data_IF_460487704611
#
_entry.id   IF_460487704611
#
_cell.length_a   1.000
_cell.length_b   1.000
_cell.length_c   1.000
_cell.angle_alpha   90.00
_cell.angle_beta   90.00
_cell.angle_gamma   90.00
#
_symmetry.space_group_name_H-M   'P 1'
#
loop_
_entity.id
_entity.type
_entity.pdbx_description
1 polymer ?
#
# COMPACT_ATOMS: atom_id res chain seq x y z
N UNK A 1 -42.20 -16.45 77.82
CA UNK A 1 -42.61 -15.51 78.54
C UNK A 1 -41.18 -14.45 78.88
N UNK A 2 -40.96 -13.38 78.20
CA UNK A 2 -41.70 -12.37 77.58
C UNK A 2 -40.62 -11.85 76.38
N UNK A 3 -41.76 -11.17 75.24
CA UNK A 3 -41.19 -9.79 74.43
C UNK A 3 -39.98 -9.56 73.75
N UNK A 4 -40.70 -9.34 72.37
CA UNK A 4 -39.84 -8.48 71.54
C UNK A 4 -40.63 -7.41 71.87
N UNK A 5 -40.13 -5.89 71.37
CA UNK A 5 -39.70 -5.56 70.36
C UNK A 5 -38.92 -4.44 70.07
N UNK A 6 -38.05 -4.13 69.32
CA UNK A 6 -38.71 -2.71 67.93
C UNK A 6 -37.50 -2.66 67.17
N UNK A 7 -38.02 -2.72 65.73
CA UNK A 7 -37.44 -2.26 64.21
C UNK A 7 -38.58 -1.18 64.39
N UNK A 8 -37.48 -0.07 64.09
CA UNK A 8 -37.31 -0.24 62.22
C UNK A 8 -36.38 1.30 61.96
N UNK A 9 -35.66 0.83 60.48
CA UNK A 9 -35.16 1.87 59.55
C UNK A 9 -34.15 1.09 58.75
N UNK A 10 -35.16 0.83 57.99
CA UNK A 10 -35.51 1.35 56.84
C UNK A 10 -34.01 2.04 55.84
N UNK A 11 -33.44 1.67 55.06
CA UNK A 11 -32.73 1.93 53.71
C UNK A 11 -32.97 0.93 52.74
N UNK A 12 -34.12 1.05 52.05
CA UNK A 12 -33.87 0.96 50.78
C UNK A 12 -33.10 1.23 49.75
N UNK A 13 -31.78 0.18 49.74
CA UNK A 13 -30.69 0.93 48.91
C UNK A 13 -31.74 0.46 47.47
N UNK A 14 -32.07 1.24 46.39
CA UNK A 14 -32.62 1.00 45.06
C UNK A 14 -31.06 0.88 44.38
N UNK A 15 -31.09 -0.56 43.97
CA UNK A 15 -29.92 -1.13 42.72
C UNK A 15 -30.71 -0.75 41.33
N UNK A 16 -30.43 0.54 41.27
CA UNK A 16 -30.78 0.90 39.69
C UNK A 16 -30.35 0.04 38.93
N UNK A 17 -30.68 -1.20 37.89
CA UNK A 17 -30.51 -1.49 36.92
C UNK A 17 -29.76 -0.41 36.09
N UNK A 18 -28.44 -1.05 35.62
CA UNK A 18 -27.55 -0.22 34.66
C UNK A 18 -28.01 -0.59 33.33
N UNK A 19 -28.46 0.33 32.55
CA UNK A 19 -28.67 -0.15 30.87
C UNK A 19 -27.26 -0.59 30.74
N UNK A 20 -27.09 -1.71 30.60
CA UNK A 20 -25.88 -2.04 29.96
C UNK A 20 -25.92 -1.48 28.09
N UNK A 21 -25.20 -0.58 28.27
CA UNK A 21 -25.03 0.95 27.22
C UNK A 21 -24.51 -0.35 25.86
N UNK A 22 -25.18 -0.77 25.26
CA UNK A 22 -24.91 -1.52 23.51
C UNK A 22 -24.27 -0.11 22.92
N UNK A 23 -22.67 -0.49 22.93
CA UNK A 23 -22.15 0.33 22.13
C UNK A 23 -22.16 0.14 20.50
N UNK A 24 -22.78 0.96 19.66
CA UNK A 24 -22.86 0.67 18.79
C UNK A 24 -21.81 0.51 18.19
N UNK A 25 -21.13 -0.66 17.53
CA UNK A 25 -20.16 -0.72 16.63
C UNK A 25 -20.42 0.48 15.45
N UNK A 26 -19.33 1.45 15.13
CA UNK A 26 -19.44 1.93 14.04
C UNK A 26 -18.55 1.05 13.24
N UNK A 27 -19.94 0.89 12.19
CA UNK A 27 -19.21 0.03 11.19
C UNK A 27 -17.96 1.33 9.89
N UNK A 28 -16.49 0.49 10.45
CA UNK A 28 -15.53 1.00 9.66
C UNK A 28 -15.74 0.80 7.72
N UNK A 29 -15.68 2.51 7.26
CA UNK A 29 -16.18 2.43 5.76
C UNK A 29 -14.68 1.00 5.29
N UNK A 30 -15.41 0.03 4.66
CA UNK A 30 -14.42 -0.89 3.60
C UNK A 30 -13.46 0.06 3.01
N UNK A 31 -12.55 -0.47 3.11
CA UNK A 31 -11.31 0.61 2.09
C UNK A 31 -11.64 -0.37 0.94
N UNK A 32 -11.55 -0.31 -0.39
CA UNK A 32 -11.42 -0.63 -1.24
C UNK A 32 -10.56 -1.46 -1.87
N UNK A 33 -10.84 -2.77 -1.54
CA UNK A 33 -9.98 -4.11 -1.88
C UNK A 33 -9.10 -3.95 -3.65
N UNK A 34 -8.38 -3.73 -3.49
CA UNK A 34 -7.66 -3.70 -4.98
C UNK A 34 -7.75 -5.48 -5.13
N UNK A 35 -8.34 -5.22 -6.44
CA UNK A 35 -8.36 -7.15 -6.95
C UNK A 35 -7.22 -6.81 -8.20
N UNK A 36 -7.43 -8.11 -8.78
CA UNK A 36 -6.64 -8.26 -9.64
C UNK A 36 -6.81 -7.36 -10.83
N UNK A 37 -7.74 -7.65 -11.35
CA UNK A 37 -8.83 -7.22 -12.20
C UNK A 37 -8.87 -5.15 -12.46
N UNK A 38 -8.27 -4.54 -11.45
CA UNK A 38 -8.47 -2.86 -11.70
C UNK A 38 -7.15 -3.16 -12.64
N UNK A 39 -6.12 -4.11 -12.23
CA UNK A 39 -4.79 -3.71 -12.87
C UNK A 39 -4.53 -4.42 -14.18
N UNK A 40 -5.18 -5.04 -14.55
CA UNK A 40 -5.73 -5.98 -15.98
C UNK A 40 -5.81 -5.25 -17.42
N UNK A 41 -6.44 -4.33 -17.18
CA UNK A 41 -6.71 -3.29 -17.91
C UNK A 41 -4.85 -2.36 -18.48
N UNK A 42 -4.22 -2.24 -17.36
CA UNK A 42 -3.28 -1.29 -17.56
C UNK A 42 -2.45 -2.13 -18.96
N UNK A 43 -1.77 -1.22 -19.78
CA UNK A 43 -0.98 -1.89 -20.60
C UNK A 43 0.07 -2.36 -19.91
N UNK A 44 0.96 -3.62 -20.90
CA UNK A 44 1.65 -4.29 -20.23
C UNK A 44 3.55 -3.25 -19.84
N UNK A 45 4.05 -3.80 -18.78
CA UNK A 45 5.48 -2.82 -18.92
C UNK A 45 6.49 -2.98 -20.08
N UNK A 46 6.37 -2.36 -20.79
CA UNK A 46 8.13 -2.31 -21.18
C UNK A 46 8.72 -1.99 -20.61
N UNK A 47 9.86 -3.03 -21.01
CA UNK A 47 11.58 -2.41 -20.31
C UNK A 47 11.97 -1.44 -20.77
N UNK A 48 11.83 -1.01 -21.66
CA UNK A 48 12.39 0.47 -22.24
C UNK A 48 11.37 1.13 -23.25
N UNK A 49 11.40 2.39 -22.41
CA UNK A 49 10.33 3.43 -22.44
C UNK A 49 10.88 5.10 -22.37
N UNK A 50 10.09 5.90 -22.93
CA UNK A 50 10.61 7.04 -22.57
C UNK A 50 10.95 7.51 -21.33
N UNK A 51 11.37 8.32 -20.76
CA UNK A 51 11.44 9.07 -19.24
C UNK A 51 9.90 9.86 -19.38
N UNK A 52 9.30 10.28 -17.86
CA UNK A 52 8.23 10.64 -18.01
C UNK A 52 8.95 12.27 -17.63
N UNK A 53 10.32 12.13 -17.04
CA UNK A 53 10.46 13.46 -16.90
C UNK A 53 10.91 14.15 -17.75
N UNK A 54 10.86 14.10 -19.40
CA UNK A 54 11.04 14.81 -20.50
C UNK A 54 12.50 14.72 -20.59
N UNK A 55 12.63 15.78 -21.78
CA UNK A 55 14.37 15.83 -22.23
C UNK A 55 14.74 15.02 -22.97
N UNK A 56 13.82 13.80 -23.56
CA UNK A 56 14.34 12.71 -24.80
C UNK A 56 15.51 11.84 -23.80
N UNK A 57 15.11 12.10 -22.82
CA UNK A 57 15.64 10.41 -22.06
C UNK A 57 15.12 9.23 -22.19
N UNK A 58 15.75 7.85 -22.04
CA UNK A 58 15.23 7.07 -22.50
C UNK A 58 15.62 5.82 -21.56
N UNK A 59 14.99 5.05 -20.35
CA UNK A 59 14.54 4.00 -19.60
C UNK A 59 14.81 2.92 -20.05
N UNK A 60 15.73 1.92 -19.82
CA UNK A 60 16.24 0.71 -20.40
C UNK A 60 16.35 -0.24 -18.87
N UNK A 61 16.16 -1.38 -19.15
CA UNK A 61 15.96 -2.81 -18.33
C UNK A 61 15.29 -2.59 -17.27
N UNK A 62 14.44 -1.51 -17.17
CA UNK A 62 13.33 -1.61 -16.36
C UNK A 62 12.31 -3.01 -15.85
N UNK A 63 13.04 -3.55 -14.78
CA UNK A 63 11.62 -4.99 -14.42
C UNK A 63 11.66 -5.14 -12.69
N UNK A 64 10.89 -4.50 -12.32
CA UNK A 64 10.78 -4.40 -11.51
C UNK A 64 10.39 -5.93 -10.19
N UNK A 65 11.06 -6.67 -9.56
CA UNK A 65 10.68 -7.65 -8.76
C UNK A 65 10.69 -7.45 -7.40
N UNK A 66 9.58 -8.41 -6.78
CA UNK A 66 9.24 -8.30 -5.37
C UNK A 66 10.45 -8.54 -4.65
N UNK A 67 11.05 -7.98 -3.64
CA UNK A 67 11.52 -8.73 -2.71
C UNK A 67 11.45 -8.56 -0.84
N UNK A 68 10.35 -9.32 -0.70
CA UNK A 68 10.04 -8.86 0.85
C UNK A 68 8.89 -8.15 0.90
N UNK A 69 8.76 -7.23 1.58
CA UNK A 69 7.96 -6.40 1.57
C UNK A 69 8.41 -4.93 0.67
N UNK A 70 9.11 -4.64 -0.07
CA UNK A 70 9.30 -4.17 -1.49
C UNK A 70 9.97 -4.47 -2.68
N UNK A 71 9.36 -3.46 -3.90
CA UNK A 71 10.18 -3.88 -5.33
C UNK A 71 10.89 -3.46 -5.42
N UNK A 72 11.80 -3.76 -6.21
CA UNK A 72 12.90 -3.13 -6.99
C UNK A 72 13.38 -3.50 -8.31
N UNK A 73 13.83 -2.42 -8.87
CA UNK A 73 14.73 -2.66 -10.02
C UNK A 73 15.95 -1.74 -10.16
N UNK A 74 16.84 -2.18 -10.52
CA UNK A 74 17.81 -2.07 -11.66
C UNK A 74 17.20 -1.04 -12.61
N UNK A 75 17.61 -0.18 -13.23
CA UNK A 75 17.38 0.70 -14.28
C UNK A 75 18.71 1.35 -15.24
N UNK A 76 18.98 1.24 -16.72
CA UNK A 76 19.68 2.39 -17.34
C UNK A 76 19.09 3.36 -17.86
N UNK A 77 19.07 4.83 -17.52
CA UNK A 77 18.79 6.19 -18.21
C UNK A 77 19.58 6.39 -19.20
N UNK A 78 19.31 6.54 -20.33
CA UNK A 78 20.52 7.10 -21.41
C UNK A 78 20.19 8.54 -21.86
N UNK A 79 20.92 9.70 -21.80
CA UNK A 79 20.59 10.79 -22.20
C UNK A 79 20.30 10.77 -24.25
N UNK A 80 19.78 11.86 -24.43
CA UNK A 80 19.78 12.05 -25.89
C UNK A 80 21.24 12.47 -26.36
N UNK A 81 21.99 12.54 -25.77
CA UNK A 81 23.74 12.27 -26.17
C UNK A 81 24.34 10.90 -26.10
N UNK A 82 23.89 10.32 -25.68
CA UNK A 82 24.29 8.72 -25.40
C UNK A 82 24.54 8.42 -24.01
N UNK A 83 25.07 9.20 -23.15
CA UNK A 83 24.86 9.02 -21.88
C UNK A 83 24.39 8.29 -21.36
N UNK A 84 24.91 7.11 -20.32
CA UNK A 84 24.74 6.18 -19.78
C UNK A 84 24.37 5.75 -17.89
N UNK A 85 23.76 6.50 -17.55
CA UNK A 85 23.74 6.37 -15.87
C UNK A 85 22.33 5.09 -15.39
N UNK A 86 23.38 4.64 -14.18
CA UNK A 86 22.90 3.51 -13.40
C UNK A 86 22.22 4.11 -12.97
N UNK A 87 20.86 3.56 -11.81
CA UNK A 87 19.93 3.65 -11.52
C UNK A 87 19.43 2.85 -10.43
N UNK A 88 18.71 2.71 -9.59
CA UNK A 88 18.41 1.76 -8.81
C UNK A 88 16.87 2.40 -8.51
N UNK A 89 15.86 1.66 -8.60
CA UNK A 89 14.03 2.24 -8.00
C UNK A 89 13.60 1.30 -7.00
N UNK A 90 13.24 1.87 -6.05
CA UNK A 90 12.47 0.85 -5.03
C UNK A 90 11.11 1.00 -4.72
N UNK A 91 10.03 0.36 -4.83
CA UNK A 91 8.98 0.55 -4.54
C UNK A 91 8.10 0.02 -3.39
N UNK A 92 7.28 0.48 -2.59
CA UNK A 92 6.38 -0.41 -1.81
C UNK A 92 5.55 -1.30 -2.24
N UNK A 93 5.57 -2.62 -1.80
CA UNK A 93 5.09 -4.03 -2.53
C UNK A 93 3.65 -3.92 -1.28
N UNK A 94 3.06 -3.40 -2.16
CA UNK A 94 1.08 -3.59 -1.76
C UNK A 94 0.69 -5.42 -2.22
N UNK A 95 0.26 -5.97 -1.40
CA UNK A 95 -0.11 -7.16 -1.64
C UNK A 95 -1.58 -7.17 -2.25
N UNK A 96 -1.78 -7.82 -3.19
CA UNK A 96 -3.43 -7.81 -4.07
C UNK A 96 -4.44 -8.84 -3.51
N UNK A 97 -5.70 -8.49 -2.77
CA UNK A 97 -6.37 -9.76 -3.29
C UNK A 97 -6.86 -10.46 -4.39
N UNK A 98 -6.80 -11.76 -4.02
CA UNK A 98 -6.49 -12.64 -5.29
C UNK A 98 -5.64 -12.79 -6.07
N UNK A 99 -4.43 -11.78 -5.39
CA UNK A 99 -2.78 -12.54 -5.98
C UNK A 99 -2.54 -11.63 -6.40
N UNK A 100 -0.89 -11.48 -6.80
CA UNK A 100 0.05 -10.51 -7.46
C UNK A 100 0.23 -9.40 -6.59
N UNK A 101 0.87 -8.56 -6.69
CA UNK A 101 1.66 -7.09 -6.22
C UNK A 101 1.59 -6.10 -6.36
N UNK A 102 1.38 -4.99 -6.09
CA UNK A 102 0.91 -3.45 -6.24
C UNK A 102 2.83 -3.23 -5.88
N UNK A 103 3.26 -2.42 -6.85
CA UNK A 103 4.24 -1.76 -6.75
C UNK A 103 3.73 -0.22 -6.87
N UNK A 104 4.25 0.74 -5.66
CA UNK A 104 3.63 1.49 -6.09
C UNK A 104 4.80 2.35 -4.62
N UNK A 105 4.41 4.14 -5.11
CA UNK A 105 5.41 4.88 -4.32
C UNK A 105 6.93 5.14 -4.58
N UNK A 106 7.43 5.04 -5.62
CA UNK A 106 8.94 4.81 -6.49
C UNK A 106 9.47 5.60 -6.16
N UNK A 107 10.72 5.11 -5.33
CA UNK A 107 11.93 6.14 -5.08
C UNK A 107 12.62 5.41 -5.88
N UNK A 108 13.68 6.44 -6.61
CA UNK A 108 15.10 6.28 -7.20
C UNK A 108 16.16 6.82 -6.64
N UNK A 109 16.97 6.77 -7.53
CA UNK A 109 18.59 6.99 -6.99
C UNK A 109 19.43 6.60 -7.96
N UNK A 110 20.38 7.46 -8.44
CA UNK A 110 21.40 7.04 -9.06
C UNK A 110 22.64 6.60 -8.35
N UNK A 111 22.82 5.74 -9.29
CA UNK A 111 24.07 4.66 -8.11
C UNK A 111 25.61 4.95 -8.13
N UNK A 112 25.68 6.21 -8.75
CA UNK A 112 26.85 7.21 -8.66
C UNK A 112 26.16 8.16 -7.55
N UNK A 113 25.82 8.28 -7.00
CA UNK A 113 25.18 9.30 -6.30
C UNK A 113 24.83 10.24 -6.60
N UNK A 114 24.40 11.22 -7.97
CA UNK A 114 24.56 12.06 -8.39
C UNK A 114 23.15 12.52 -8.30
N UNK A 115 21.53 11.91 -8.02
CA UNK A 115 20.49 12.17 -8.59
C UNK A 115 19.58 10.94 -7.72
N UNK A 116 18.33 11.55 -7.38
CA UNK A 116 17.37 10.66 -6.84
C UNK A 116 16.08 11.75 -7.02
N UNK A 117 15.02 10.77 -6.72
CA UNK A 117 13.68 11.06 -6.81
C UNK A 117 12.60 10.21 -6.65
N UNK A 118 11.67 10.44 -6.99
CA UNK A 118 10.13 9.55 -7.25
C UNK A 118 9.60 9.45 -8.48
N UNK A 119 8.83 8.29 -8.90
CA UNK A 119 8.30 8.49 -9.87
C UNK A 119 6.66 8.08 -9.46
N UNK A 120 5.79 8.85 -10.47
CA UNK A 120 4.07 8.44 -10.36
C UNK A 120 4.27 6.90 -11.03
N UNK A 121 5.25 6.22 -11.63
CA UNK A 121 4.55 5.07 -12.17
C UNK A 121 4.36 4.01 -11.15
N UNK A 122 3.28 3.19 -11.78
CA UNK A 122 2.40 1.51 -10.48
C UNK A 122 2.84 1.01 -11.85
N UNK A 123 3.45 -0.68 -10.76
CA UNK A 123 3.57 -1.15 -11.70
C UNK A 123 2.86 -2.86 -10.65
N UNK A 124 2.09 -3.25 -11.80
CA UNK A 124 1.06 -4.47 -10.93
C UNK A 124 2.11 -5.58 -11.46
N UNK A 125 2.53 -7.09 -10.51
CA UNK A 125 3.36 -7.79 -10.89
C UNK A 125 2.11 -9.06 -10.55
N UNK A 126 1.64 -9.68 -11.56
CA UNK A 126 0.58 -10.46 -11.21
C UNK A 126 1.57 -11.97 -10.78
N UNK A 127 0.84 -12.70 -10.27
CA UNK A 127 0.97 -14.49 -9.74
C UNK A 127 2.47 -14.88 -10.87
N UNK A 128 1.71 -14.64 -12.15
CA UNK A 128 2.25 -15.51 -12.73
C UNK A 128 3.46 -14.86 -13.39
N UNK A 129 4.23 -13.60 -12.73
CA UNK A 129 4.86 -12.52 -13.22
C UNK A 129 5.03 -11.84 -14.64
N UNK A 130 3.96 -11.66 -14.84
CA UNK A 130 3.47 -10.47 -15.94
C UNK A 130 3.42 -9.55 -15.13
N UNK A 131 3.75 -8.38 -16.16
CA UNK A 131 4.15 -6.77 -15.43
C UNK A 131 2.88 -6.11 -16.21
N UNK A 132 2.25 -5.21 -15.48
CA UNK A 132 1.40 -3.90 -15.85
C UNK A 132 1.90 -2.97 -15.48
N UNK A 133 2.20 -1.74 -16.28
CA UNK A 133 2.27 -0.52 -15.61
C UNK A 133 0.81 -0.02 -15.68
N UNK A 134 0.95 1.39 -14.74
CA UNK A 134 -0.29 2.56 -14.92
C UNK A 134 -0.13 3.18 -16.24
N UNK A 135 -1.14 3.64 -16.54
CA UNK A 135 -1.18 4.85 -17.78
C UNK A 135 -0.40 5.85 -17.50
#
# INVERSE_FOLDING_TARGET
MPRSPILPALLLALVLLSPRHQAMAQATPAQPVLTPSAFLAWPPLERRFASTGGGGWVIDDYDPRRVGAVCVTDFTVFSPAGERILNTVVFDAVPVEGGGVLCTRGRWRGRDGNGEGTTPLEVFIRADGARFRSP
#
